data_IF_898477621598
#
_entry.id   IF_898477621598
#
_cell.length_a   1.000
_cell.length_b   1.000
_cell.length_c   1.000
_cell.angle_alpha   90.00
_cell.angle_beta   90.00
_cell.angle_gamma   90.00
#
_symmetry.space_group_name_H-M   'P 1'
#
loop_
_entity.id
_entity.type
_entity.pdbx_description
1 polymer ?
#
# COMPACT_ATOMS: atom_id res chain seq x y z
N UNK A 1 25.28 -109.29 -43.33
CA UNK A 1 24.33 -108.33 -43.24
C UNK A 1 23.61 -107.92 -41.88
N UNK A 2 23.09 -108.94 -40.89
CA UNK A 2 22.43 -108.67 -39.97
C UNK A 2 22.60 -107.03 -38.90
N UNK A 3 24.40 -107.31 -39.07
CA UNK A 3 24.95 -106.21 -37.60
C UNK A 3 24.87 -104.69 -38.33
N UNK A 4 24.65 -104.40 -39.78
CA UNK A 4 24.48 -103.09 -40.56
C UNK A 4 23.13 -102.90 -40.46
N UNK A 5 22.16 -103.92 -40.42
CA UNK A 5 20.38 -103.55 -40.43
C UNK A 5 20.39 -103.17 -38.83
N UNK A 6 21.08 -103.79 -37.62
CA UNK A 6 20.89 -103.28 -36.25
C UNK A 6 21.24 -102.29 -35.81
N UNK A 7 22.43 -101.07 -36.63
CA UNK A 7 22.89 -100.28 -36.20
C UNK A 7 22.69 -98.72 -37.32
N UNK A 8 22.08 -99.51 -38.09
CA UNK A 8 20.84 -98.33 -39.08
C UNK A 8 19.68 -98.09 -38.14
N UNK A 9 19.22 -99.28 -37.32
CA UNK A 9 17.66 -99.10 -36.81
C UNK A 9 17.86 -98.64 -35.42
N UNK A 10 19.02 -98.33 -34.78
CA UNK A 10 19.47 -97.60 -33.62
C UNK A 10 19.98 -96.31 -33.92
N UNK A 11 20.25 -96.12 -34.89
CA UNK A 11 21.29 -94.72 -35.29
C UNK A 11 19.53 -94.29 -35.99
N UNK A 12 18.19 -94.48 -36.55
CA UNK A 12 16.68 -93.86 -36.61
C UNK A 12 16.73 -93.92 -35.70
N UNK A 13 16.60 -94.44 -34.49
CA UNK A 13 15.80 -94.65 -33.10
C UNK A 13 16.59 -93.04 -32.67
N UNK A 14 17.68 -92.91 -32.73
CA UNK A 14 18.24 -91.60 -31.85
C UNK A 14 18.14 -90.63 -32.77
N UNK A 15 17.81 -90.30 -33.96
CA UNK A 15 17.62 -89.50 -34.42
C UNK A 15 16.33 -89.22 -34.39
N UNK A 16 15.17 -89.82 -34.47
CA UNK A 16 13.89 -89.88 -33.59
C UNK A 16 13.77 -89.18 -32.17
N UNK A 17 14.52 -89.66 -31.48
CA UNK A 17 14.51 -89.20 -29.90
C UNK A 17 14.82 -87.61 -29.86
N UNK A 18 16.46 -87.14 -30.93
CA UNK A 18 16.60 -85.80 -30.95
C UNK A 18 15.54 -85.02 -31.40
N UNK A 19 15.31 -85.48 -32.72
CA UNK A 19 14.29 -84.72 -33.34
C UNK A 19 13.01 -84.19 -31.85
N UNK A 20 12.61 -85.28 -31.48
CA UNK A 20 11.41 -85.38 -30.94
C UNK A 20 11.78 -83.83 -29.39
N UNK A 21 13.03 -84.12 -29.13
CA UNK A 21 13.69 -83.42 -28.14
C UNK A 21 13.91 -82.18 -28.53
N UNK A 22 14.56 -81.73 -29.96
CA UNK A 22 14.38 -80.39 -30.54
C UNK A 22 12.92 -79.64 -30.63
N UNK A 23 11.86 -80.46 -31.14
CA UNK A 23 10.69 -80.18 -30.58
C UNK A 23 10.34 -79.77 -29.89
N UNK A 24 10.46 -80.72 -28.71
CA UNK A 24 9.51 -80.40 -27.82
C UNK A 24 10.56 -78.93 -26.80
N UNK A 25 11.96 -78.88 -27.30
CA UNK A 25 12.42 -77.49 -26.67
C UNK A 25 11.94 -76.40 -27.60
N UNK A 26 11.82 -76.48 -28.60
CA UNK A 26 11.38 -75.91 -29.35
C UNK A 26 9.77 -74.75 -29.11
N UNK A 27 9.21 -75.66 -28.71
CA UNK A 27 7.97 -75.89 -28.19
C UNK A 27 7.83 -74.82 -26.92
N UNK A 28 8.80 -75.38 -26.09
CA UNK A 28 8.96 -74.82 -24.73
C UNK A 28 9.31 -73.13 -24.71
N UNK A 29 10.53 -72.84 -25.72
CA UNK A 29 11.12 -71.85 -26.13
C UNK A 29 9.80 -70.80 -26.80
N UNK A 30 9.05 -71.45 -27.36
CA UNK A 30 7.93 -70.35 -28.62
C UNK A 30 7.06 -69.70 -27.44
N UNK A 31 6.66 -71.01 -25.86
CA UNK A 31 5.88 -70.54 -25.07
C UNK A 31 6.53 -69.43 -23.97
N UNK A 32 7.65 -69.87 -23.42
CA UNK A 32 8.02 -68.90 -23.22
C UNK A 32 8.56 -67.60 -23.52
N UNK A 33 8.89 -67.52 -24.83
CA UNK A 33 8.38 -65.64 -25.76
C UNK A 33 7.16 -65.46 -25.82
N UNK A 34 6.03 -66.67 -25.74
CA UNK A 34 4.75 -65.34 -25.24
C UNK A 34 4.66 -64.75 -24.28
N UNK A 35 4.94 -65.71 -23.19
CA UNK A 35 4.76 -65.65 -21.71
C UNK A 35 5.57 -64.28 -21.40
N UNK A 36 6.09 -64.07 -22.10
CA UNK A 36 7.71 -62.92 -21.71
C UNK A 36 7.37 -61.59 -22.44
N UNK A 37 6.59 -61.83 -23.68
CA UNK A 37 5.85 -60.60 -24.49
C UNK A 37 4.65 -59.83 -23.95
N UNK A 38 3.88 -61.04 -23.35
CA UNK A 38 2.82 -60.47 -22.51
C UNK A 38 3.19 -59.86 -21.18
N UNK A 39 4.38 -60.32 -20.81
CA UNK A 39 4.61 -59.58 -19.09
C UNK A 39 4.86 -58.30 -19.42
N UNK A 40 5.81 -58.31 -20.58
CA UNK A 40 6.30 -56.84 -20.96
C UNK A 40 5.28 -55.86 -21.78
N UNK A 41 4.31 -56.17 -22.09
CA UNK A 41 3.13 -55.73 -22.30
C UNK A 41 2.49 -54.90 -21.08
N UNK A 42 2.15 -55.89 -20.01
CA UNK A 42 1.64 -55.73 -18.96
C UNK A 42 2.60 -54.57 -18.21
N UNK A 43 3.29 -54.81 -18.07
CA UNK A 43 4.57 -53.45 -17.30
C UNK A 43 5.02 -52.86 -17.80
N UNK A 44 5.10 -52.54 -19.48
CA UNK A 44 4.79 -51.30 -20.03
C UNK A 44 3.25 -50.50 -19.35
N UNK A 45 2.20 -50.87 -20.05
CA UNK A 45 1.39 -50.46 -19.85
C UNK A 45 0.68 -50.52 -18.14
N UNK A 46 1.33 -51.17 -17.35
CA UNK A 46 1.24 -50.08 -16.16
C UNK A 46 2.37 -49.04 -15.36
N UNK A 47 3.22 -48.89 -16.46
CA UNK A 47 4.03 -48.34 -16.35
C UNK A 47 3.50 -46.68 -16.73
N UNK A 48 3.30 -46.97 -17.89
CA UNK A 48 2.29 -45.46 -18.02
C UNK A 48 1.28 -44.95 -17.61
N UNK A 49 0.27 -45.80 -17.14
CA UNK A 49 -0.34 -45.81 -16.09
C UNK A 49 -0.22 -44.89 -14.75
N UNK A 50 0.98 -45.58 -14.29
CA UNK A 50 1.76 -44.83 -13.15
C UNK A 50 2.18 -43.25 -13.06
N UNK A 51 2.73 -43.35 -14.69
CA UNK A 51 3.11 -41.98 -15.12
C UNK A 51 2.37 -40.92 -15.38
N UNK A 52 1.33 -41.38 -16.01
CA UNK A 52 0.26 -40.36 -16.14
C UNK A 52 -0.44 -40.13 -15.05
N UNK A 53 -0.92 -41.02 -13.74
CA UNK A 53 -1.26 -40.63 -12.60
C UNK A 53 -0.51 -39.58 -12.32
N UNK A 54 1.01 -39.68 -12.22
CA UNK A 54 2.01 -38.81 -11.44
C UNK A 54 2.21 -37.29 -11.92
N UNK A 55 1.80 -37.30 -13.03
CA UNK A 55 1.64 -36.23 -14.10
C UNK A 55 0.47 -35.40 -13.88
N UNK A 56 -0.65 -36.17 -13.35
CA UNK A 56 -2.10 -35.27 -13.26
C UNK A 56 -1.59 -35.05 -11.24
N UNK A 57 -1.01 -35.83 -10.90
CA UNK A 57 -1.11 -34.95 -9.30
C UNK A 57 -0.10 -34.19 -9.46
N UNK A 58 1.12 -34.22 -9.94
CA UNK A 58 2.12 -32.81 -10.12
C UNK A 58 1.06 -31.67 -10.85
N UNK A 59 0.56 -31.99 -11.69
CA UNK A 59 -0.02 -30.52 -12.48
C UNK A 59 -1.25 -30.10 -11.23
N UNK A 60 -2.26 -30.93 -10.55
CA UNK A 60 -3.12 -30.88 -9.73
C UNK A 60 -2.65 -29.55 -8.41
N UNK A 61 -1.03 -30.13 -8.14
CA UNK A 61 -0.27 -29.63 -7.38
C UNK A 61 -0.24 -28.14 -7.27
N UNK A 62 0.86 -28.14 -8.52
CA UNK A 62 1.26 -27.00 -8.94
C UNK A 62 0.21 -25.98 -9.43
N UNK A 63 -1.26 -26.54 -9.95
CA UNK A 63 -2.59 -25.38 -10.07
C UNK A 63 -2.90 -25.33 -8.68
N UNK A 64 -3.19 -25.91 -7.80
CA UNK A 64 -3.01 -25.33 -6.33
C UNK A 64 -2.34 -24.17 -6.20
N UNK A 65 -0.82 -24.59 -5.80
CA UNK A 65 0.26 -23.46 -5.62
C UNK A 65 0.07 -22.09 -6.25
N UNK A 66 -0.15 -22.35 -7.77
CA UNK A 66 0.08 -21.10 -8.60
C UNK A 66 -1.77 -20.05 -7.96
N UNK A 67 -2.92 -20.88 -7.32
CA UNK A 67 -4.20 -20.36 -6.73
C UNK A 67 -3.24 -19.71 -5.85
N UNK A 68 -3.14 -20.20 -4.82
CA UNK A 68 -2.47 -19.73 -3.66
C UNK A 68 -1.26 -18.36 -3.90
N UNK A 69 -1.16 -18.48 -4.66
CA UNK A 69 0.28 -17.55 -5.10
C UNK A 69 -0.65 -15.87 -5.81
N UNK A 70 -1.98 -16.15 -6.37
CA UNK A 70 -3.02 -15.50 -7.05
C UNK A 70 -3.37 -14.79 -5.85
N UNK A 71 -3.73 -15.28 -4.65
CA UNK A 71 -4.67 -14.90 -4.27
C UNK A 71 -3.58 -14.07 -2.92
N UNK A 72 -2.49 -14.46 -3.16
CA UNK A 72 -1.50 -13.71 -1.93
C UNK A 72 -1.22 -12.00 -2.45
N UNK A 73 -1.05 -12.45 -4.34
CA UNK A 73 -0.29 -11.20 -5.42
C UNK A 73 -2.20 -10.08 -5.05
N UNK A 74 -3.32 -10.80 -4.79
CA UNK A 74 -4.51 -9.68 -4.11
C UNK A 74 -4.39 -9.48 -3.84
N UNK A 75 -4.15 -9.88 -2.07
CA UNK A 75 -3.50 -9.51 -1.22
C UNK A 75 -2.72 -8.28 -1.27
N UNK A 76 -1.97 -8.42 -1.66
CA UNK A 76 -0.45 -7.72 -1.46
C UNK A 76 -0.86 -6.26 -2.06
N UNK A 77 -1.84 -6.48 -3.42
CA UNK A 77 -2.28 -5.69 -4.42
C UNK A 77 -3.14 -4.46 -3.59
N UNK A 78 -3.87 -4.90 -2.60
CA UNK A 78 -4.93 -4.51 -2.17
C UNK A 78 -4.42 -3.49 -1.22
N UNK A 79 -3.38 -4.56 -0.06
CA UNK A 79 -2.23 -4.07 0.85
C UNK A 79 -1.73 -2.30 0.83
N UNK A 80 -0.95 -2.37 -0.36
CA UNK A 80 -0.26 -1.90 -1.54
C UNK A 80 -1.26 -0.29 -1.72
N UNK A 81 -2.40 -0.70 -2.39
CA UNK A 81 -3.41 0.17 -2.50
C UNK A 81 -3.94 1.06 -1.65
N UNK A 82 -4.34 0.46 -0.61
CA UNK A 82 -4.36 0.99 1.04
C UNK A 82 -3.53 2.08 1.60
N UNK A 83 -2.13 1.49 1.38
CA UNK A 83 -0.78 2.25 2.11
C UNK A 83 -0.20 3.16 1.16
N UNK A 84 -0.88 3.01 0.17
CA UNK A 84 0.11 3.84 -1.27
C UNK A 84 -1.06 5.38 -1.68
N UNK A 85 -2.48 4.97 -1.07
CA UNK A 85 -3.35 5.67 -0.87
C UNK A 85 -3.12 7.34 -0.35
N UNK A 86 -1.95 8.06 -1.10
CA UNK A 86 -1.86 9.36 -0.95
C UNK A 86 -2.39 9.96 -0.64
N UNK A 87 -2.79 10.74 0.89
CA UNK A 87 -3.93 11.72 1.02
C UNK A 87 -3.96 12.56 0.46
N UNK A 88 -4.71 13.58 -0.35
CA UNK A 88 -5.00 14.07 -1.19
C UNK A 88 -4.42 15.66 -0.62
N UNK A 89 -3.98 16.04 -1.63
CA UNK A 89 -3.14 17.35 -1.73
C UNK A 89 -3.95 18.28 -0.63
N UNK A 90 -3.28 18.25 1.25
CA UNK A 90 -4.13 19.24 1.69
C UNK A 90 -3.32 20.52 2.37
N UNK A 91 -4.07 21.24 1.88
CA UNK A 91 -3.34 22.82 1.79
C UNK A 91 -4.39 24.40 1.33
N UNK A 92 -3.91 24.94 2.16
CA UNK A 92 -4.67 26.26 2.70
C UNK A 92 -3.89 27.88 2.92
N UNK A 93 -4.33 28.79 2.46
CA UNK A 93 -4.05 30.14 2.28
C UNK A 93 -5.20 30.91 2.68
N UNK A 94 -5.45 31.85 3.55
CA UNK A 94 -6.42 32.35 3.62
C UNK A 94 -5.74 34.10 3.70
N UNK A 95 -6.38 35.04 3.39
CA UNK A 95 -5.70 36.40 4.30
C UNK A 95 -7.43 37.21 4.42
N UNK A 96 -7.06 38.29 4.68
CA UNK A 96 -7.57 39.49 4.79
C UNK A 96 -8.67 39.35 6.43
N UNK A 97 -7.96 39.85 7.41
CA UNK A 97 -8.84 39.75 8.70
C UNK A 97 -10.12 40.45 9.01
N UNK A 98 -11.29 39.67 9.25
CA UNK A 98 -12.83 40.25 9.48
C UNK A 98 -12.78 41.42 10.41
N UNK A 99 -11.79 41.27 11.19
CA UNK A 99 -12.01 42.42 12.21
C UNK A 99 -10.16 42.92 12.34
N UNK A 100 -10.03 43.85 12.14
CA UNK A 100 -8.50 44.33 12.46
C UNK A 100 -8.49 45.30 14.17
N UNK A 101 -9.33 44.89 14.89
CA UNK A 101 -9.81 45.11 16.43
C UNK A 101 -10.12 44.26 16.93
N UNK A 102 -9.36 42.91 17.25
CA UNK A 102 -9.91 41.87 17.64
C UNK A 102 -10.10 41.59 19.09
N UNK A 103 -11.01 40.98 20.11
CA UNK A 103 -11.35 41.11 20.70
C UNK A 103 -10.46 40.11 21.66
N UNK A 104 -10.10 39.79 22.83
CA UNK A 104 -9.63 38.74 24.26
C UNK A 104 -10.66 37.32 23.62
N UNK A 105 -10.16 36.45 23.89
CA UNK A 105 -11.25 35.41 23.36
C UNK A 105 -11.52 35.14 21.89
N UNK A 106 -11.53 36.05 20.84
CA UNK A 106 -12.37 36.12 19.61
C UNK A 106 -11.01 34.99 18.97
N UNK A 107 -11.87 33.91 17.99
CA UNK A 107 -11.21 32.83 16.38
C UNK A 107 -10.94 34.33 15.60
N UNK A 108 -9.75 34.29 15.31
CA UNK A 108 -9.06 34.77 13.58
C UNK A 108 -10.07 34.53 12.68
N UNK A 109 -10.74 35.46 11.95
CA UNK A 109 -11.41 35.30 10.65
C UNK A 109 -11.09 35.85 9.46
N UNK A 110 -10.18 35.22 8.70
CA UNK A 110 -9.88 35.56 7.37
C UNK A 110 -10.87 34.70 6.47
N UNK A 111 -10.90 36.64 5.70
CA UNK A 111 -12.61 36.27 4.34
C UNK A 111 -12.01 36.22 3.22
N UNK A 112 -10.90 36.25 3.09
CA UNK A 112 -10.43 35.88 1.65
C UNK A 112 -9.33 34.66 1.05
N UNK A 113 -9.81 33.83 0.83
CA UNK A 113 -9.33 32.34 0.17
C UNK A 113 -8.75 32.34 -0.78
N UNK A 114 -7.42 32.01 -1.04
CA UNK A 114 -6.07 32.44 -1.85
C UNK A 114 -6.75 31.09 -2.19
N UNK A 115 -5.72 29.66 -1.60
CA UNK A 115 -6.01 28.87 -1.96
C UNK A 115 -6.85 27.80 -0.56
N UNK A 116 -6.94 26.44 -1.18
CA UNK A 116 -7.83 25.47 0.21
C UNK A 116 -8.12 24.51 -0.94
N UNK A 117 -7.34 23.33 -1.06
CA UNK A 117 -7.78 22.02 -1.64
C UNK A 117 -7.80 21.03 -0.25
N UNK A 118 -8.41 20.04 -0.85
CA UNK A 118 -8.96 19.26 0.60
C UNK A 118 -10.37 20.05 0.90
N UNK A 119 -10.66 21.16 0.64
CA UNK A 119 -11.85 22.21 1.72
C UNK A 119 -11.94 22.47 3.13
N UNK A 120 -10.37 22.13 3.40
CA UNK A 120 -10.26 22.23 5.02
C UNK A 120 -10.52 23.17 5.68
N UNK A 121 -10.67 24.45 5.33
CA UNK A 121 -10.61 26.06 5.81
C UNK A 121 -11.62 26.28 5.25
N UNK A 122 -12.73 26.81 6.33
CA UNK A 122 -13.72 27.45 6.31
C UNK A 122 -13.57 28.67 6.66
N UNK A 123 -13.71 29.97 5.51
CA UNK A 123 -13.72 31.49 5.87
C UNK A 123 -14.76 31.73 6.65
N UNK A 124 -15.40 31.58 7.11
CA UNK A 124 -16.83 32.03 7.71
C UNK A 124 -16.61 31.46 8.96
N UNK A 125 -15.69 30.66 9.47
CA UNK A 125 -15.86 30.95 10.66
C UNK A 125 -13.80 30.60 11.17
N UNK A 126 -13.04 30.78 10.34
CA UNK A 126 -11.50 31.17 10.70
C UNK A 126 -11.17 29.58 10.60
N UNK A 127 -12.16 28.49 10.72
CA UNK A 127 -11.75 27.59 11.49
C UNK A 127 -10.79 26.05 10.06
N UNK A 128 -9.59 25.49 10.15
CA UNK A 128 -9.31 24.48 9.40
C UNK A 128 -9.45 22.90 10.12
N UNK A 129 -10.54 22.42 9.44
CA UNK A 129 -11.00 20.82 9.78
C UNK A 129 -9.72 19.77 9.19
N UNK A 130 -9.29 18.82 10.12
CA UNK A 130 -8.30 17.86 9.12
C UNK A 130 -9.38 16.92 8.32
N UNK A 131 -8.67 16.68 7.22
CA UNK A 131 -9.22 15.62 6.46
C UNK A 131 -8.68 14.45 6.94
N UNK A 132 -7.76 14.49 7.49
CA UNK A 132 -6.63 12.68 7.35
C UNK A 132 -6.48 13.16 8.84
N UNK A 133 -5.62 12.43 9.65
CA UNK A 133 -4.94 12.07 10.92
C UNK A 133 -3.31 12.20 10.46
N UNK A 134 -2.82 12.93 11.10
CA UNK A 134 -1.29 13.23 10.49
C UNK A 134 -0.79 14.53 11.02
N UNK A 135 0.36 14.88 10.66
CA UNK A 135 1.55 16.09 11.25
C UNK A 135 1.10 17.13 10.03
N UNK A 136 0.52 18.07 10.54
CA UNK A 136 0.38 19.48 9.73
C UNK A 136 1.41 20.71 10.33
N UNK A 137 1.25 21.63 9.37
CA UNK A 137 1.89 23.05 9.69
C UNK A 137 1.51 24.19 9.57
N UNK A 138 1.26 24.94 10.14
CA UNK A 138 0.18 26.36 10.47
C UNK A 138 1.38 27.40 10.39
N UNK A 139 1.13 28.51 9.56
CA UNK A 139 1.59 29.74 9.45
C UNK A 139 0.84 30.88 9.70
N UNK A 140 0.80 31.68 10.30
CA UNK A 140 0.40 33.21 10.64
C UNK A 140 1.19 34.28 10.40
N UNK A 141 0.68 35.07 9.99
CA UNK A 141 1.44 36.14 9.42
C UNK A 141 0.41 37.22 9.94
N UNK A 142 1.28 38.15 10.95
CA UNK A 142 0.35 39.29 11.18
C UNK A 142 1.20 40.13 10.97
N UNK A 143 0.86 41.49 10.58
CA UNK A 143 0.92 42.96 10.58
C UNK A 143 0.16 43.54 11.51
N UNK A 144 1.20 44.02 13.00
CA UNK A 144 0.87 44.80 13.57
C UNK A 144 0.79 46.13 13.56
N UNK A 145 0.11 47.19 14.16
CA UNK A 145 0.15 48.45 13.56
C UNK A 145 1.53 48.99 15.12
N UNK A 146 2.46 50.13 14.82
CA UNK A 146 3.00 50.53 15.65
C UNK A 146 2.21 51.41 17.17
N UNK A 147 3.16 50.30 18.10
CA UNK A 147 2.74 50.81 19.76
C UNK A 147 1.46 50.07 19.97
N UNK A 148 1.01 48.64 19.14
CA UNK A 148 0.11 47.77 19.61
C UNK A 148 0.56 46.51 19.63
N UNK A 149 -0.20 45.60 20.37
CA UNK A 149 0.54 44.75 20.94
C UNK A 149 -0.98 43.24 20.46
N UNK A 150 -0.48 42.02 20.10
CA UNK A 150 -1.45 41.28 20.07
C UNK A 150 -0.88 39.69 20.75
N UNK A 151 -1.47 38.64 21.69
CA UNK A 151 -1.44 37.79 22.29
C UNK A 151 -1.88 36.85 21.31
N UNK A 152 -1.45 35.52 20.47
CA UNK A 152 -2.54 34.97 20.16
C UNK A 152 -2.23 33.14 20.30
N UNK A 153 -2.87 32.24 20.14
CA UNK A 153 -2.44 31.22 19.95
C UNK A 153 -3.19 30.15 18.78
N UNK A 154 -1.99 29.03 18.35
CA UNK A 154 -2.80 28.22 17.87
C UNK A 154 -3.07 27.39 18.44
N UNK A 155 -4.65 27.08 18.46
CA UNK A 155 -5.70 25.89 18.88
C UNK A 155 -5.94 24.56 18.44
N UNK A 156 -5.79 23.45 18.80
CA UNK A 156 -6.53 22.38 18.36
C UNK A 156 -7.34 22.07 19.18
N UNK A 157 -9.24 22.18 18.94
CA UNK A 157 -9.85 21.53 19.76
C UNK A 157 -10.12 22.51 20.83
N UNK A 158 -9.80 23.98 21.11
CA UNK A 158 -9.65 24.77 22.38
C UNK A 158 -8.74 24.76 22.95
N UNK A 159 -7.54 23.80 22.61
CA UNK A 159 -6.65 24.13 23.63
C UNK A 159 -4.91 24.31 22.96
N UNK A 160 -4.58 24.69 23.07
CA UNK A 160 -3.80 26.15 23.02
C UNK A 160 -2.13 24.97 22.78
N UNK A 161 -1.81 24.63 21.43
CA UNK A 161 -0.49 23.75 20.99
C UNK A 161 0.46 24.69 21.04
N UNK A 162 0.66 26.09 20.90
CA UNK A 162 1.74 27.61 21.07
C UNK A 162 0.82 28.43 20.87
N UNK A 163 1.34 29.32 22.14
CA UNK A 163 1.15 31.15 22.00
C UNK A 163 2.40 31.71 21.88
N UNK A 164 1.93 32.95 20.99
CA UNK A 164 3.31 33.72 20.74
C UNK A 164 2.69 35.22 21.11
N UNK A 165 3.19 36.29 21.51
CA UNK A 165 2.91 37.54 21.40
C UNK A 165 3.45 38.51 20.29
N UNK A 166 3.16 39.46 19.42
CA UNK A 166 3.60 40.63 18.87
C UNK A 166 3.37 41.57 19.56
N UNK A 167 4.53 42.46 20.07
CA UNK A 167 4.89 43.80 20.53
C UNK A 167 5.49 44.62 19.51
N UNK A 168 4.84 45.79 19.48
CA UNK A 168 5.22 46.68 18.04
C UNK A 168 5.46 48.20 19.43
N UNK A 169 6.69 48.60 19.15
CA UNK A 169 7.17 49.71 19.66
C UNK A 169 6.29 51.28 19.41
N UNK A 170 5.70 52.35 19.68
CA UNK A 170 4.92 53.29 18.78
C UNK A 170 6.39 53.74 17.81
N UNK A 171 7.53 53.79 18.17
CA UNK A 171 8.99 54.44 17.35
C UNK A 171 9.24 53.33 16.07
N UNK A 172 8.31 51.94 16.27
CA UNK A 172 8.45 50.88 15.21
C UNK A 172 8.07 51.67 13.76
N UNK A 173 8.51 50.98 12.35
CA UNK A 173 8.56 50.92 11.44
C UNK A 173 7.17 49.79 10.80
N UNK A 174 6.21 49.81 10.11
CA UNK A 174 5.21 49.24 9.63
C UNK A 174 5.96 47.75 9.32
N UNK A 175 5.56 46.51 9.36
CA UNK A 175 6.04 45.14 9.40
C UNK A 175 4.99 44.63 9.54
N UNK A 176 5.17 43.20 9.27
CA UNK A 176 5.07 42.23 9.59
C UNK A 176 5.56 40.78 10.10
N UNK A 177 4.87 39.96 10.86
CA UNK A 177 5.66 38.97 11.56
C UNK A 177 5.12 37.69 10.96
N UNK A 178 5.74 36.70 10.83
CA UNK A 178 5.23 35.50 10.39
C UNK A 178 5.53 34.33 11.89
N UNK A 179 4.63 33.58 11.66
CA UNK A 179 4.91 32.46 13.43
C UNK A 179 4.29 31.08 12.56
N UNK A 180 5.02 30.10 12.63
CA UNK A 180 5.06 28.54 12.48
C UNK A 180 4.84 27.70 13.86
N UNK A 181 3.57 26.68 13.33
CA UNK A 181 3.65 25.70 14.26
C UNK A 181 3.35 24.20 13.53
N UNK A 182 4.03 23.49 14.10
CA UNK A 182 3.60 22.03 13.86
C UNK A 182 3.10 21.25 14.80
N UNK A 183 2.29 20.64 14.92
CA UNK A 183 1.48 19.32 15.67
C UNK A 183 0.53 18.01 14.56
N UNK A 184 0.60 17.25 15.40
CA UNK A 184 -0.28 16.00 14.92
C UNK A 184 -1.90 16.80 14.96
N UNK A 185 -2.73 16.11 14.39
CA UNK A 185 -4.03 16.55 14.18
C UNK A 185 -4.68 15.46 14.05
N UNK A 186 -5.72 14.96 14.59
CA UNK A 186 -6.30 13.81 14.05
C UNK A 186 -7.57 14.35 13.62
N UNK A 187 -7.74 13.42 12.20
CA UNK A 187 -8.74 13.47 11.38
C UNK A 187 -10.32 14.42 12.18
N UNK A 188 -10.94 15.14 11.51
CA UNK A 188 -12.12 15.87 12.24
C UNK A 188 -11.95 16.67 12.78
N UNK A 189 -10.15 17.12 13.49
CA UNK A 189 -10.28 18.04 14.49
C UNK A 189 -9.81 19.37 13.82
N UNK A 190 -10.00 20.33 14.82
CA UNK A 190 -9.86 21.61 14.17
C UNK A 190 -9.02 22.84 14.37
N UNK A 191 -7.99 23.27 13.71
CA UNK A 191 -7.26 23.98 14.21
C UNK A 191 -7.48 25.45 13.61
N UNK A 192 -7.33 26.64 14.46
CA UNK A 192 -7.65 27.84 14.15
C UNK A 192 -6.86 28.99 15.19
N UNK A 193 -7.01 30.26 15.28
CA UNK A 193 -5.97 31.07 15.53
C UNK A 193 -6.99 31.79 16.66
N UNK A 194 -6.62 32.04 17.80
CA UNK A 194 -7.29 32.51 19.14
C UNK A 194 -6.56 33.68 19.54
N UNK A 195 -7.25 34.77 19.15
CA UNK A 195 -6.88 35.93 20.34
C UNK A 195 -6.72 35.50 21.84
N UNK A 196 -5.88 36.05 22.50
CA UNK A 196 -5.12 35.90 23.74
C UNK A 196 -5.53 37.09 24.24
N UNK A 197 -5.00 38.20 23.94
CA UNK A 197 -5.18 39.69 24.09
C UNK A 197 -4.54 40.56 23.17
N UNK A 198 -4.89 42.02 23.09
CA UNK A 198 -5.16 42.84 21.79
C UNK A 198 -4.93 43.71 22.85
N UNK A 199 -4.41 45.11 22.20
CA UNK A 199 -4.67 46.89 22.43
C UNK A 199 -5.88 46.72 22.30
N UNK A 200 -6.45 47.69 23.14
CA UNK A 200 -8.06 47.72 22.89
C UNK A 200 -8.40 49.09 22.47
N UNK A 201 -7.45 50.39 21.94
CA UNK A 201 -7.68 51.16 21.28
C UNK A 201 -7.14 51.65 19.70
N UNK A 202 -7.79 51.94 19.09
CA UNK A 202 -7.47 51.71 17.47
C UNK A 202 -7.40 50.33 16.82
N UNK A 203 -6.82 50.48 15.58
CA UNK A 203 -6.67 49.03 14.64
C UNK A 203 -5.38 48.54 15.07
N UNK A 204 -5.59 47.04 15.44
CA UNK A 204 -4.14 46.41 16.13
C UNK A 204 -3.94 45.71 14.55
N UNK A 205 -4.21 45.59 13.71
CA UNK A 205 -4.06 45.17 12.55
C UNK A 205 -4.15 46.14 11.63
N UNK A 206 -3.06 46.35 10.14
CA UNK A 206 -3.31 46.80 9.27
C UNK A 206 -3.10 46.15 8.01
N UNK A 207 -3.17 46.03 7.32
CA UNK A 207 -2.73 45.71 5.67
C UNK A 207 -3.28 46.70 4.24
N UNK A 208 -2.66 46.25 3.58
CA UNK A 208 -1.94 46.94 1.94
C UNK A 208 -2.05 46.23 1.26
N UNK A 209 -2.51 46.05 0.19
CA UNK A 209 -3.15 45.49 -1.30
C UNK A 209 -1.52 44.97 -1.75
N UNK A 210 -0.66 46.06 -1.28
CA UNK A 210 0.88 45.83 -2.26
C UNK A 210 1.59 45.57 -1.33
N UNK A 211 1.69 45.44 -0.06
CA UNK A 211 3.01 45.31 0.47
C UNK A 211 2.85 43.80 2.14
N UNK A 212 1.54 44.41 2.47
CA UNK A 212 1.28 44.30 3.75
C UNK A 212 -0.06 42.73 4.26
N UNK A 213 0.23 41.59 4.27
CA UNK A 213 -0.85 41.01 4.11
C UNK A 213 -1.07 40.09 5.78
N UNK A 214 -1.81 40.00 6.13
CA UNK A 214 -2.47 39.12 6.98
C UNK A 214 -2.67 37.80 6.85
N UNK A 215 -1.95 37.03 7.09
CA UNK A 215 -2.15 35.49 6.51
C UNK A 215 -2.66 34.89 7.38
N UNK A 216 -3.61 33.35 7.07
CA UNK A 216 -3.14 32.38 8.15
C UNK A 216 -3.50 30.87 6.81
N UNK A 217 -2.12 30.37 6.66
CA UNK A 217 -1.90 29.17 6.11
C UNK A 217 -1.77 27.66 7.03
N UNK A 218 -1.90 26.76 5.96
CA UNK A 218 -0.98 25.21 6.27
C UNK A 218 -1.52 24.33 5.69
N UNK A 219 -0.77 23.25 5.45
CA UNK A 219 -0.68 22.23 4.48
C UNK A 219 -0.26 20.84 6.05
N UNK A 220 -0.74 19.79 5.15
CA UNK A 220 -0.59 18.35 5.71
C UNK A 220 0.95 17.84 5.09
N UNK A 221 1.72 17.01 6.43
CA UNK A 221 2.77 16.61 5.61
C UNK A 221 3.20 15.27 5.39
N UNK A 222 2.33 14.69 6.14
CA UNK A 222 2.76 13.21 6.25
C UNK A 222 1.01 12.42 7.39
N UNK A 223 1.13 11.55 6.64
CA UNK A 223 0.32 10.79 7.66
C UNK A 223 0.80 9.66 8.87
N UNK A 224 0.15 9.33 9.97
CA UNK A 224 0.48 8.73 10.62
C UNK A 224 0.18 7.93 11.14
#
# INVERSE_FOLDING_TARGET
>A
MIRLEISVEAMKKEIEESRNQVTTTLGNLQTERSTWKETLLTMKDASITALDTAIQEAKTQVQEELNVLAAEKERWNKDLTERVRMPEVVLFSARRPKHYTPASGQTMIFTEIILNKGDACNKENGVFTAPYTGVYTFTVQFCVNPGKHVDFAFMTNDKPFKKTRINRSSSSSFSCSSFDAMTIVNMNENVKIKIIASSSSGNTFFESNSNYWNTFSGHFIQAI
#
